data_IF_353920574184
#
_entry.id   IF_353920574184
#
_cell.length_a   1.000
_cell.length_b   1.000
_cell.length_c   1.000
_cell.angle_alpha   90.00
_cell.angle_beta   90.00
_cell.angle_gamma   90.00
#
_symmetry.space_group_name_H-M   'P 1'
#
loop_
_entity.id
_entity.type
_entity.pdbx_description
1 polymer ?
#
# COMPACT_ATOMS: atom_id res chain seq x y z
N UNK A 1 5.99 -22.04 2.94
CA UNK A 1 5.51 -20.98 3.06
C UNK A 1 4.65 -20.74 4.45
N UNK A 2 3.66 -21.91 4.28
CA UNK A 2 2.86 -22.38 5.41
C UNK A 2 2.88 -22.75 6.65
N UNK A 3 4.59 -23.16 6.78
CA UNK A 3 4.83 -23.13 8.61
C UNK A 3 4.94 -21.87 9.17
N UNK A 4 5.37 -21.19 8.23
CA UNK A 4 5.82 -19.05 9.08
C UNK A 4 4.58 -18.74 9.36
N UNK A 5 3.37 -18.89 8.43
CA UNK A 5 1.81 -18.25 8.84
C UNK A 5 1.50 -19.12 10.41
N UNK A 6 1.45 -20.32 10.46
CA UNK A 6 1.49 -20.88 11.67
C UNK A 6 1.92 -20.32 13.14
N UNK A 7 3.16 -20.76 12.62
CA UNK A 7 4.14 -19.91 13.61
C UNK A 7 3.65 -18.13 14.27
N UNK A 8 3.55 -17.31 12.88
CA UNK A 8 3.11 -15.64 12.74
C UNK A 8 1.42 -15.70 13.85
N UNK A 9 0.67 -16.53 13.62
CA UNK A 9 -0.12 -16.63 14.22
C UNK A 9 -0.48 -16.96 15.64
N UNK A 10 0.28 -17.93 16.09
CA UNK A 10 0.65 -18.63 17.32
C UNK A 10 1.46 -17.50 18.15
N UNK A 11 2.44 -17.01 17.48
CA UNK A 11 3.07 -15.94 18.01
C UNK A 11 1.99 -14.52 18.63
N UNK A 12 1.10 -14.30 17.69
CA UNK A 12 0.14 -13.22 17.59
C UNK A 12 -0.44 -13.50 18.98
N UNK A 13 -1.36 -14.59 18.67
CA UNK A 13 -2.23 -15.11 20.24
C UNK A 13 -1.64 -15.47 21.45
N UNK A 14 -0.34 -15.48 21.82
CA UNK A 14 0.50 -14.81 22.67
C UNK A 14 0.58 -14.00 23.05
N UNK A 15 0.16 -12.85 22.43
CA UNK A 15 0.44 -11.42 22.92
C UNK A 15 -1.24 -10.97 22.94
N UNK A 16 -1.08 -9.45 24.51
CA UNK A 16 -2.49 -9.57 24.76
C UNK A 16 -3.19 -8.41 23.62
N UNK A 17 -2.17 -7.81 22.90
CA UNK A 17 -2.92 -7.48 22.03
C UNK A 17 -1.66 -7.12 20.49
N UNK A 18 -2.13 -7.15 19.37
CA UNK A 18 -0.86 -7.03 18.27
C UNK A 18 -1.39 -6.77 17.08
N UNK A 19 -0.90 -6.15 16.02
CA UNK A 19 -1.20 -5.81 14.72
C UNK A 19 -0.19 -6.86 13.84
N UNK A 20 -0.99 -7.30 12.89
CA UNK A 20 -0.52 -8.48 11.54
C UNK A 20 -0.29 -7.24 10.20
N UNK A 21 0.55 -6.76 9.85
CA UNK A 21 0.63 -6.26 8.36
C UNK A 21 1.32 -7.45 7.44
N UNK A 22 0.41 -7.55 6.81
CA UNK A 22 0.96 -8.43 5.07
C UNK A 22 0.78 -7.04 3.83
N UNK A 23 2.23 -7.28 3.57
CA UNK A 23 2.24 -5.92 2.43
C UNK A 23 2.60 -7.08 0.94
N UNK A 24 1.84 -6.72 -0.14
CA UNK A 24 1.54 -7.60 -1.30
C UNK A 24 1.65 -8.94 -1.32
N UNK A 25 0.01 -9.28 -0.97
CA UNK A 25 -0.11 -10.08 -0.58
C UNK A 25 -0.56 -10.66 -1.62
N UNK A 26 -0.57 -10.55 -3.02
CA UNK A 26 -0.65 -11.13 -4.20
C UNK A 26 0.10 -11.91 -4.40
N UNK A 27 2.17 -11.69 -4.08
CA UNK A 27 3.02 -12.57 -3.99
C UNK A 27 2.80 -13.72 -3.94
N UNK A 28 2.04 -13.92 -2.68
CA UNK A 28 2.05 -15.41 -1.99
C UNK A 28 0.47 -15.53 -2.22
N UNK A 29 -0.11 -15.22 -3.36
CA UNK A 29 -1.83 -15.16 -3.16
C UNK A 29 -2.79 -15.18 -4.58
N UNK A 30 -1.94 -15.27 -5.42
CA UNK A 30 -2.00 -15.12 -6.95
C UNK A 30 -2.60 -16.13 -7.31
N UNK A 31 -4.05 -15.91 -7.80
CA UNK A 31 -4.89 -16.88 -8.64
C UNK A 31 -4.50 -17.17 -10.11
N UNK A 32 -3.67 -18.11 -10.46
CA UNK A 32 -3.64 -18.89 -12.09
C UNK A 32 -2.70 -18.36 -12.62
N UNK A 33 -1.97 -19.09 -13.48
CA UNK A 33 -2.49 -19.45 -15.19
C UNK A 33 -1.81 -20.98 -15.19
N UNK A 34 -2.20 -21.73 -16.18
CA UNK A 34 -1.74 -23.00 -16.46
C UNK A 34 -0.46 -23.08 -16.98
N UNK A 35 0.25 -23.15 -16.23
CA UNK A 35 1.77 -23.44 -17.27
C UNK A 35 2.32 -24.70 -16.44
N UNK A 36 2.61 -25.78 -17.10
CA UNK A 36 2.81 -27.16 -15.88
C UNK A 36 4.39 -27.15 -15.96
N UNK A 37 4.52 -27.30 -14.47
CA UNK A 37 5.48 -27.79 -14.28
C UNK A 37 6.19 -27.40 -11.96
N UNK A 38 5.38 -28.39 -11.29
CA UNK A 38 5.61 -29.16 -10.27
C UNK A 38 5.63 -27.45 -8.78
N UNK A 39 6.19 -26.18 -9.61
CA UNK A 39 6.52 -25.03 -8.48
C UNK A 39 5.58 -24.30 -7.80
N UNK A 40 3.99 -24.61 -8.15
CA UNK A 40 3.25 -23.36 -7.93
C UNK A 40 2.37 -23.93 -6.51
N UNK A 41 3.01 -25.19 -5.95
CA UNK A 41 1.67 -25.93 -4.97
C UNK A 41 2.22 -25.00 -3.47
N UNK A 42 3.35 -24.67 -3.14
CA UNK A 42 3.67 -23.84 -1.26
C UNK A 42 3.07 -23.01 -1.82
N UNK A 43 3.15 -22.17 -2.56
CA UNK A 43 2.54 -20.65 -2.62
C UNK A 43 1.16 -20.72 -2.39
N UNK A 44 0.11 -21.42 -2.92
CA UNK A 44 -1.16 -22.12 -2.64
C UNK A 44 -1.19 -22.59 -1.32
N UNK A 45 -0.48 -23.55 -0.92
CA UNK A 45 -0.58 -24.11 0.67
C UNK A 45 -0.28 -23.15 1.37
N UNK A 46 0.51 -22.04 0.96
CA UNK A 46 0.71 -20.56 2.04
C UNK A 46 -0.62 -19.75 2.10
N UNK A 47 -1.21 -19.81 0.94
CA UNK A 47 -2.37 -18.96 0.72
C UNK A 47 -3.59 -19.71 1.27
N UNK A 48 -3.94 -21.09 1.16
CA UNK A 48 -5.10 -21.74 2.37
C UNK A 48 -4.48 -21.43 3.53
N UNK A 49 -3.28 -22.12 4.21
CA UNK A 49 -3.14 -22.01 5.47
C UNK A 49 -3.69 -20.52 6.21
N UNK A 50 -3.08 -19.19 5.46
CA UNK A 50 -3.45 -17.98 5.87
C UNK A 50 -5.04 -17.81 6.07
N UNK A 51 -5.59 -18.70 5.15
CA UNK A 51 -7.23 -18.42 5.12
C UNK A 51 -7.67 -19.32 6.27
N UNK A 52 -6.86 -20.35 6.65
CA UNK A 52 -7.57 -21.25 7.58
C UNK A 52 -7.20 -20.40 9.30
N UNK A 53 -6.14 -20.12 9.10
CA UNK A 53 -6.10 -19.46 10.20
C UNK A 53 -6.86 -17.96 10.66
N UNK A 54 -7.42 -17.25 9.50
CA UNK A 54 -8.51 -16.64 9.53
C UNK A 54 -9.53 -16.72 10.29
N UNK A 55 -9.77 -18.25 9.15
CA UNK A 55 -11.44 -18.82 10.02
C UNK A 55 -11.38 -18.90 11.06
N UNK A 56 -10.06 -19.43 11.90
CA UNK A 56 -10.06 -19.70 13.12
C UNK A 56 -9.73 -18.42 14.55
N UNK A 57 -10.04 -17.15 13.73
CA UNK A 57 -9.71 -16.01 13.96
C UNK A 57 -10.66 -15.15 14.87
N UNK A 58 -10.76 -14.62 16.26
CA UNK A 58 -11.97 -13.95 16.30
C UNK A 58 -11.80 -12.85 15.65
N UNK A 59 -12.57 -11.90 15.10
CA UNK A 59 -12.35 -10.91 14.22
C UNK A 59 -12.49 -9.87 15.74
N UNK A 60 -13.49 -9.86 16.34
CA UNK A 60 -13.53 -8.78 17.98
C UNK A 60 -12.64 -9.07 19.00
N UNK A 61 -11.54 -9.92 18.69
CA UNK A 61 -10.40 -9.75 19.37
C UNK A 61 -9.47 -8.71 18.99
N UNK A 62 -8.69 -8.66 20.59
CA UNK A 62 -7.46 -7.31 20.57
C UNK A 62 -6.40 -7.85 19.30
N UNK A 63 -6.56 -8.35 18.58
CA UNK A 63 -5.34 -9.08 17.38
C UNK A 63 -6.21 -8.36 16.28
N UNK A 64 -5.38 -7.69 15.29
CA UNK A 64 -6.07 -7.20 13.98
C UNK A 64 -5.06 -7.20 12.94
N UNK A 65 -5.60 -8.02 11.68
CA UNK A 65 -5.09 -8.12 10.45
C UNK A 65 -5.40 -7.52 9.21
N UNK A 66 -4.23 -6.54 8.77
CA UNK A 66 -3.93 -5.37 7.79
C UNK A 66 -3.25 -6.47 6.90
N UNK A 67 -3.98 -5.97 5.58
CA UNK A 67 -3.59 -6.75 4.06
C UNK A 67 -3.14 -5.40 3.40
N UNK A 68 -2.46 -5.51 2.21
CA UNK A 68 -1.91 -4.55 1.26
C UNK A 68 -2.07 -5.55 0.11
N UNK A 69 -2.33 -5.15 -0.80
CA UNK A 69 -2.14 -5.47 -2.42
C UNK A 69 -2.48 -4.33 -3.58
N UNK A 70 -1.46 -4.44 -4.54
CA UNK A 70 -1.60 -3.68 -5.94
C UNK A 70 -3.04 -4.79 -6.75
N UNK A 71 -2.98 -5.92 -6.47
CA UNK A 71 -3.90 -6.74 -7.51
C UNK A 71 -4.88 -7.69 -6.75
N UNK A 72 -6.33 -6.49 -6.38
CA UNK A 72 -7.30 -7.20 -5.53
C UNK A 72 -7.96 -8.32 -6.75
N UNK A 73 -7.80 -8.04 -7.88
CA UNK A 73 -8.42 -9.25 -8.94
C UNK A 73 -7.81 -10.71 -9.01
N UNK A 74 -6.65 -10.73 -8.10
CA UNK A 74 -5.60 -11.80 -8.47
C UNK A 74 -5.94 -12.57 -7.28
N UNK A 75 -6.27 -12.10 -5.83
CA UNK A 75 -6.59 -12.46 -4.73
C UNK A 75 -7.52 -13.96 -4.92
N UNK A 76 -7.03 -14.81 -4.14
CA UNK A 76 -8.32 -15.67 -3.93
C UNK A 76 -9.24 -15.13 -3.15
N UNK A 77 -10.37 -15.53 -3.96
CA UNK A 77 -11.93 -15.32 -3.43
C UNK A 77 -12.41 -15.65 -2.52
N UNK A 78 -12.16 -16.76 -2.10
CA UNK A 78 -11.83 -17.56 -0.37
C UNK A 78 -11.68 -16.13 0.73
N UNK A 79 -11.09 -14.99 0.54
CA UNK A 79 -10.69 -14.58 1.37
C UNK A 79 -11.82 -13.34 1.32
N UNK A 80 -12.34 -12.75 0.27
CA UNK A 80 -12.80 -11.98 -0.34
C UNK A 80 -14.70 -12.39 0.45
N UNK A 81 -14.93 -13.53 1.61
CA UNK A 81 -15.85 -13.78 2.07
C UNK A 81 -15.66 -13.07 3.71
N UNK A 82 -17.07 -12.58 4.20
CA UNK A 82 -17.53 -12.23 5.11
C UNK A 82 -17.18 -13.15 6.46
N UNK A 83 -16.26 -12.80 7.30
CA UNK A 83 -15.89 -13.59 8.40
C UNK A 83 -14.09 -13.25 8.22
N UNK A 84 -13.58 -12.99 7.28
CA UNK A 84 -12.24 -13.29 7.08
C UNK A 84 -11.59 -11.57 6.70
N UNK A 85 -11.95 -11.13 5.36
CA UNK A 85 -11.81 -9.83 5.19
C UNK A 85 -12.92 -8.76 5.46
N UNK A 86 -13.46 -8.31 6.87
CA UNK A 86 -14.30 -7.63 7.13
C UNK A 86 -14.46 -6.08 6.35
N UNK A 87 -13.48 -5.13 6.13
CA UNK A 87 -13.30 -3.85 5.37
C UNK A 87 -12.36 -3.77 3.84
N UNK A 88 -12.77 -3.41 3.63
CA UNK A 88 -12.23 -3.09 2.25
C UNK A 88 -12.21 -2.04 2.03
N UNK A 89 -10.64 -1.02 1.66
CA UNK A 89 -10.24 0.38 1.69
C UNK A 89 -9.87 0.10 0.55
N UNK A 90 -10.30 1.05 -0.50
CA UNK A 90 -9.37 1.29 -1.74
C UNK A 90 -9.04 2.77 -1.64
N UNK A 91 -7.84 2.53 -2.18
CA UNK A 91 -7.27 3.64 -2.08
C UNK A 91 -6.67 4.13 -3.67
N UNK A 92 -7.58 5.16 -3.90
CA UNK A 92 -7.81 5.87 -5.28
C UNK A 92 -6.67 6.73 -5.82
N UNK A 93 -6.68 6.82 -6.63
CA UNK A 93 -5.68 7.97 -6.78
C UNK A 93 -6.18 9.95 -6.39
N UNK A 94 -4.92 10.25 -5.88
CA UNK A 94 -5.10 12.03 -4.52
C UNK A 94 -6.04 12.87 -6.09
N UNK A 95 -6.81 13.73 -5.86
CA UNK A 95 -7.50 14.48 -6.50
C UNK A 95 -6.43 15.79 -5.77
N UNK A 96 -6.98 16.72 -6.87
CA UNK A 96 -6.24 17.68 -6.79
C UNK A 96 -5.72 18.63 -5.31
N UNK A 97 -6.44 18.28 -4.47
CA UNK A 97 -6.34 18.82 -2.87
C UNK A 97 -5.23 17.85 -2.31
N UNK A 98 -5.86 16.71 -2.43
CA UNK A 98 -4.90 15.89 -1.87
C UNK A 98 -3.45 15.79 -2.62
N UNK A 99 -3.40 15.93 -3.62
CA UNK A 99 -1.88 16.19 -4.06
C UNK A 99 -1.04 17.66 -3.53
N UNK A 100 -2.25 18.62 -3.79
CA UNK A 100 -1.38 19.72 -3.00
C UNK A 100 -1.53 19.39 -1.60
N UNK A 101 -1.90 19.11 -0.94
CA UNK A 101 -1.57 18.45 0.67
C UNK A 101 -0.09 17.45 0.57
N UNK A 102 -0.31 16.56 -0.50
CA UNK A 102 1.13 15.93 -0.30
C UNK A 102 2.51 16.27 -0.25
N UNK A 103 2.00 17.26 -1.35
CA UNK A 103 2.70 18.80 -1.90
C UNK A 103 3.82 19.48 -0.57
N UNK A 104 2.61 19.72 0.23
CA UNK A 104 2.82 20.69 1.45
C UNK A 104 3.68 19.30 2.40
N UNK A 105 3.50 18.19 2.81
CA UNK A 105 3.63 17.64 3.84
C UNK A 105 5.32 17.95 3.43
N UNK A 106 5.62 17.05 2.37
CA UNK A 106 6.80 16.38 1.88
C UNK A 106 7.68 17.76 1.68
N UNK A 107 7.04 19.03 1.37
CA UNK A 107 7.81 20.46 1.62
C UNK A 107 8.47 21.26 2.82
N UNK A 108 7.61 20.36 3.84
CA UNK A 108 8.31 20.81 5.04
C UNK A 108 9.97 20.57 5.71
N UNK A 109 10.36 18.84 4.90
CA UNK A 109 11.42 18.83 5.09
C UNK A 109 12.38 19.46 4.98
N UNK A 110 12.03 20.12 3.64
CA UNK A 110 13.23 20.46 2.30
C UNK A 110 13.22 22.57 2.88
N UNK A 111 14.46 22.92 2.39
CA UNK A 111 14.27 24.21 2.04
C UNK A 111 13.68 24.93 1.32
N UNK A 112 12.66 25.27 1.03
CA UNK A 112 11.83 25.76 0.06
C UNK A 112 12.08 27.27 0.07
N UNK A 113 11.29 28.03 -1.14
CA UNK A 113 11.30 29.16 -1.12
C UNK A 113 9.56 29.39 -0.48
N UNK A 114 9.73 30.62 0.20
CA UNK A 114 8.42 30.81 0.78
C UNK A 114 7.15 31.11 -0.13
N UNK A 115 7.13 31.55 -1.39
CA UNK A 115 6.11 31.89 -2.55
C UNK A 115 5.64 30.92 -3.70
N UNK A 116 5.75 29.63 -2.71
CA UNK A 116 5.92 28.24 -3.64
C UNK A 116 4.37 27.91 -3.84
N UNK A 117 3.79 28.17 -4.68
CA UNK A 117 2.27 27.54 -5.31
C UNK A 117 1.91 26.20 -5.55
N UNK A 118 1.74 25.40 -4.49
CA UNK A 118 1.91 23.80 -4.36
C UNK A 118 0.39 23.46 -5.27
N UNK A 119 -0.38 24.41 -5.13
CA UNK A 119 -2.02 23.77 -5.72
C UNK A 119 -1.18 23.98 -7.27
N UNK A 120 -0.88 24.74 -7.85
CA UNK A 120 -0.18 24.78 -9.42
C UNK A 120 1.15 23.74 -10.17
N UNK A 121 1.56 23.45 -8.83
CA UNK A 121 2.66 22.25 -9.02
C UNK A 121 1.15 20.75 -8.88
N UNK A 122 0.33 21.00 -8.38
CA UNK A 122 -0.55 19.66 -8.64
C UNK A 122 -1.56 19.65 -9.46
N UNK A 123 -1.45 20.61 -10.16
CA UNK A 123 -2.38 20.71 -11.34
C UNK A 123 -1.31 20.07 -12.56
N UNK A 124 -0.31 20.63 -12.57
CA UNK A 124 1.05 20.11 -13.36
C UNK A 124 1.10 18.42 -12.97
N UNK A 125 0.98 18.48 -12.34
CA UNK A 125 1.03 17.03 -11.86
C UNK A 125 0.13 15.41 -12.03
N UNK A 126 -0.86 15.43 -13.34
CA UNK A 126 -2.81 15.04 -13.05
C UNK A 126 -2.56 13.39 -12.58
N UNK A 127 -1.70 13.15 -13.44
CA UNK A 127 -1.45 11.37 -13.49
C UNK A 127 -0.36 11.37 -12.90
N UNK A 128 0.17 11.70 -11.32
CA UNK A 128 1.36 11.20 -10.65
C UNK A 128 0.94 9.89 -10.03
N UNK A 129 1.22 8.73 -10.12
CA UNK A 129 0.49 7.90 -9.45
C UNK A 129 1.32 6.94 -8.27
N UNK A 130 0.81 6.88 -7.14
CA UNK A 130 0.72 7.19 -6.04
C UNK A 130 2.01 6.78 -5.47
N UNK A 131 3.40 5.66 -6.37
CA UNK A 131 4.64 5.21 -5.83
C UNK A 131 5.01 6.51 -5.00
N UNK A 132 5.14 6.38 -3.77
CA UNK A 132 6.00 7.18 -2.21
C UNK A 132 7.01 7.72 -3.38
N UNK A 133 8.19 6.57 -3.83
CA UNK A 133 9.35 7.09 -4.55
C UNK A 133 9.29 7.75 -6.01
N UNK A 134 8.19 7.82 -6.99
CA UNK A 134 7.92 8.44 -7.68
C UNK A 134 7.72 9.36 -7.49
N UNK A 135 6.79 9.63 -6.78
CA UNK A 135 5.99 11.17 -6.06
C UNK A 135 7.46 11.89 -5.41
N UNK A 136 8.40 10.91 -4.45
CA UNK A 136 9.71 11.56 -4.12
C UNK A 136 10.20 12.24 -5.02
N UNK A 137 10.81 11.48 -6.45
CA UNK A 137 12.01 11.76 -7.15
C UNK A 137 10.91 13.13 -7.68
N UNK A 138 9.88 12.59 -7.99
CA UNK A 138 9.26 13.93 -8.78
C UNK A 138 8.98 15.73 -8.11
N UNK A 139 8.68 15.14 -6.92
CA UNK A 139 8.61 15.87 -6.00
C UNK A 139 9.63 17.26 -5.57
N UNK A 140 10.82 16.13 -5.74
CA UNK A 140 12.03 16.31 -5.31
C UNK A 140 12.73 17.10 -6.65
N UNK A 141 12.45 16.57 -8.02
CA UNK A 141 13.03 17.18 -9.20
C UNK A 141 12.10 18.36 -9.89
N UNK A 142 11.15 18.78 -8.88
CA UNK A 142 10.31 19.87 -9.61
C UNK A 142 10.50 20.88 -8.44
N UNK A 143 10.57 20.71 -7.26
CA UNK A 143 11.23 21.41 -6.19
C UNK A 143 12.58 22.05 -6.16
N UNK A 144 13.70 21.19 -6.84
CA UNK A 144 14.91 21.48 -7.27
C UNK A 144 15.03 22.31 -8.22
N UNK A 145 14.21 21.94 -9.45
CA UNK A 145 14.34 22.70 -10.54
C UNK A 145 13.75 23.87 -10.53
N UNK A 146 12.80 24.48 -9.94
CA UNK A 146 12.14 25.48 -8.86
C UNK A 146 13.18 26.47 -8.41
N UNK A 147 13.81 25.68 -8.18
CA UNK A 147 15.16 26.20 -7.28
C UNK A 147 16.10 26.65 -8.12
N UNK A 148 16.40 25.58 -9.19
CA UNK A 148 17.91 26.35 -9.92
C UNK A 148 16.94 27.16 -11.26
N UNK A 149 16.11 27.53 -11.42
CA UNK A 149 15.10 27.85 -12.28
C UNK A 149 15.28 29.06 -12.60
N UNK A 150 15.10 30.16 -10.67
CA UNK A 150 15.17 31.42 -10.73
C UNK A 150 13.37 31.43 -10.87
N UNK A 151 12.48 30.33 -11.19
CA UNK A 151 11.09 30.93 -11.63
C UNK A 151 10.63 31.34 -10.64
N UNK A 152 10.74 31.85 -9.55
CA UNK A 152 9.90 32.68 -8.61
C UNK A 152 9.56 33.96 -8.60
N UNK A 153 9.43 34.40 -10.35
CA UNK A 153 9.12 35.26 -10.68
C UNK A 153 7.74 34.89 -12.25
N UNK A 154 8.01 33.56 -12.79
CA UNK A 154 6.70 33.86 -13.38
C UNK A 154 5.38 33.28 -13.37
N UNK A 155 5.04 33.49 -12.24
CA UNK A 155 3.55 33.21 -11.30
C UNK A 155 4.01 33.94 -10.14
N UNK A 156 3.57 35.35 -10.76
CA UNK A 156 2.67 36.69 -10.19
C UNK A 156 1.53 36.49 -10.62
#
# INVERSE_FOLDING_TARGET
>A
GARMVRELFEMARAKKACIIFFDEIDAVGGARFDDGAGGDNEVQRTMLELINQLDGFDPRGNIKVLMATNRPDTLDPALMRPGRLDRKIEFGLPDLEGRTHIFKIHARSMSVEKDIRYELLARLCPNSTGMYSHYYVSIYGVINNVKRSGMCSCFG
#
